data_IF_895360311702
#
_entry.id   IF_895360311702
#
_cell.length_a   1.000
_cell.length_b   1.000
_cell.length_c   1.000
_cell.angle_alpha   90.00
_cell.angle_beta   90.00
_cell.angle_gamma   90.00
#
_symmetry.space_group_name_H-M   'P 1'
#
loop_
_entity.id
_entity.type
_entity.pdbx_description
1 polymer ?
#
# COMPACT_ATOMS: atom_id res chain seq x y z
N UNK A 1 -23.39 7.72 -34.52
CA UNK A 1 -21.96 8.44 -34.41
C UNK A 1 -21.97 10.00 -33.58
N UNK A 2 -21.81 9.28 -32.26
CA UNK A 2 -21.36 11.05 -31.56
C UNK A 2 -20.45 10.79 -30.24
N UNK A 3 -19.09 10.36 -30.64
CA UNK A 3 -17.98 9.88 -29.72
C UNK A 3 -17.70 11.31 -29.37
N UNK A 4 -18.65 11.47 -27.87
CA UNK A 4 -18.12 12.07 -26.46
C UNK A 4 -16.58 12.06 -26.20
N UNK A 5 -15.94 12.63 -26.24
CA UNK A 5 -14.54 12.29 -26.16
C UNK A 5 -15.08 13.26 -24.71
N UNK A 6 -14.28 12.02 -23.96
CA UNK A 6 -14.14 12.94 -22.40
C UNK A 6 -13.16 13.46 -22.28
N UNK A 7 -13.29 14.43 -21.48
CA UNK A 7 -12.19 15.97 -21.29
C UNK A 7 -10.85 15.23 -20.06
N UNK A 8 -9.73 15.57 -20.66
CA UNK A 8 -8.89 14.44 -20.05
C UNK A 8 -8.26 15.62 -18.57
N UNK A 9 -9.12 16.02 -17.98
CA UNK A 9 -8.84 16.24 -16.41
C UNK A 9 -9.41 15.83 -15.42
N UNK A 10 -8.64 15.43 -14.69
CA UNK A 10 -9.72 14.22 -13.55
C UNK A 10 -10.48 13.35 -13.44
N UNK A 11 -9.99 12.04 -13.73
CA UNK A 11 -10.32 10.75 -13.56
C UNK A 11 -8.96 10.16 -12.24
N UNK A 12 -9.42 10.76 -10.72
CA UNK A 12 -8.64 9.94 -9.67
C UNK A 12 -9.52 9.07 -9.33
N UNK A 13 -10.15 7.69 -10.27
CA UNK A 13 -10.92 6.91 -9.74
C UNK A 13 -10.60 6.05 -10.61
N UNK A 14 -10.61 5.10 -10.41
CA UNK A 14 -10.85 3.43 -11.07
C UNK A 14 -12.38 3.14 -10.79
N UNK A 15 -13.31 2.42 -11.93
CA UNK A 15 -14.41 2.41 -11.68
C UNK A 15 -14.34 0.68 -11.69
N UNK A 16 -15.20 0.65 -10.79
CA UNK A 16 -15.56 -1.03 -10.34
C UNK A 16 -16.82 -1.73 -10.57
N UNK A 17 -17.09 -2.19 -11.51
CA UNK A 17 -18.59 -2.54 -11.80
C UNK A 17 -18.60 -3.85 -11.38
N UNK A 18 -19.65 -4.04 -10.36
CA UNK A 18 -20.35 -5.23 -9.17
C UNK A 18 -21.72 -4.97 -9.26
N UNK A 19 -22.03 -6.85 -9.34
CA UNK A 19 -23.65 -6.81 -9.31
C UNK A 19 -23.97 -6.07 -8.22
N UNK A 20 -24.51 -4.59 -8.09
CA UNK A 20 -25.23 -4.01 -6.87
C UNK A 20 -24.86 -2.64 -7.05
N UNK A 21 -24.02 -2.17 -8.12
CA UNK A 21 -24.02 -0.47 -8.20
C UNK A 21 -22.20 -0.29 -8.68
N UNK A 22 -21.75 0.69 -9.16
CA UNK A 22 -20.79 1.32 -9.23
C UNK A 22 -19.87 1.58 -7.65
N UNK A 23 -18.86 1.47 -7.83
CA UNK A 23 -17.50 1.64 -6.61
C UNK A 23 -16.52 2.20 -7.44
N UNK A 24 -15.99 3.16 -6.89
CA UNK A 24 -15.05 4.20 -7.32
C UNK A 24 -14.11 4.22 -6.16
N UNK A 25 -12.74 3.27 -6.55
CA UNK A 25 -11.33 3.31 -6.00
C UNK A 25 -10.69 4.28 -6.62
N UNK A 26 -10.18 4.96 -5.59
CA UNK A 26 -9.30 5.51 -6.02
C UNK A 26 -8.00 5.47 -6.46
N UNK A 27 -7.33 5.99 -7.50
CA UNK A 27 -6.34 5.68 -8.30
C UNK A 27 -4.89 5.58 -7.36
N UNK A 28 -5.11 6.37 -6.34
CA UNK A 28 -3.82 6.40 -5.59
C UNK A 28 -3.89 5.01 -4.46
N UNK A 29 -5.45 4.77 -4.25
CA UNK A 29 -5.48 3.35 -3.17
C UNK A 29 -5.35 2.28 -3.92
N UNK A 30 -5.13 2.35 -5.36
CA UNK A 30 -5.27 0.97 -6.30
C UNK A 30 -3.62 0.75 -6.08
N UNK A 31 -2.72 2.08 -6.75
CA UNK A 31 -1.37 2.28 -6.27
C UNK A 31 -0.81 2.14 -5.17
N UNK A 32 -1.13 2.63 -4.36
CA UNK A 32 -0.82 1.66 -2.78
C UNK A 32 -0.81 0.47 -2.64
N UNK A 33 -2.15 -0.12 -2.73
CA UNK A 33 -2.53 -1.64 -3.13
C UNK A 33 -1.45 -2.78 -3.68
N UNK A 34 -1.34 -1.64 -5.05
CA UNK A 34 0.08 -2.92 -6.19
C UNK A 34 1.04 -2.88 -4.90
N UNK A 35 1.46 -1.76 -4.96
CA UNK A 35 2.87 -1.40 -4.13
C UNK A 35 3.63 -2.36 -2.69
N UNK A 36 1.96 -2.68 -1.83
CA UNK A 36 2.07 -3.55 -0.78
C UNK A 36 1.70 -4.96 -1.13
N UNK A 37 1.35 -5.20 -1.94
CA UNK A 37 1.01 -6.47 -2.13
C UNK A 37 1.67 -7.39 -3.24
N UNK A 38 2.12 -6.48 -4.67
CA UNK A 38 2.70 -7.15 -5.62
C UNK A 38 4.61 -6.57 -5.18
N UNK A 39 5.50 -7.50 -5.62
CA UNK A 39 6.51 -6.95 -5.97
C UNK A 39 6.94 -6.42 -6.99
N UNK A 40 7.68 -5.20 -6.95
CA UNK A 40 8.09 -4.17 -8.30
C UNK A 40 8.32 -5.25 -9.42
N UNK A 41 9.09 -5.98 -9.25
CA UNK A 41 9.34 -6.94 -10.74
C UNK A 41 7.85 -7.88 -11.16
N UNK A 42 6.57 -7.59 -10.68
CA UNK A 42 5.33 -8.03 -11.25
C UNK A 42 4.45 -7.01 -11.25
N UNK A 43 4.73 -5.86 -10.74
CA UNK A 43 4.29 -4.75 -11.35
C UNK A 43 3.25 -4.75 -12.63
N UNK A 44 4.23 -4.66 -13.43
CA UNK A 44 3.53 -4.23 -14.69
C UNK A 44 2.77 -5.35 -15.13
N UNK A 45 2.97 -6.82 -14.75
CA UNK A 45 2.01 -8.07 -14.60
C UNK A 45 0.81 -7.67 -14.31
N UNK A 46 0.77 -7.40 -13.10
CA UNK A 46 -0.47 -7.02 -11.90
C UNK A 46 -1.80 -6.13 -12.23
N UNK A 47 -1.06 -5.11 -12.66
CA UNK A 47 -2.40 -4.34 -13.51
C UNK A 47 -3.64 -4.60 -14.30
N UNK A 48 -2.66 -5.26 -15.28
CA UNK A 48 -4.00 -5.85 -16.43
C UNK A 48 -4.48 -7.03 -15.41
N UNK A 49 -4.40 -7.71 -14.54
CA UNK A 49 -4.90 -8.68 -13.86
C UNK A 49 -6.17 -8.00 -12.93
N UNK A 50 -4.94 -6.63 -12.20
CA UNK A 50 -6.25 -6.08 -11.50
C UNK A 50 -7.32 -5.43 -12.39
N UNK A 51 -7.07 -4.97 -13.45
CA UNK A 51 -8.26 -4.59 -14.25
C UNK A 51 -9.07 -5.13 -14.46
N UNK A 52 -9.36 -6.53 -14.63
CA UNK A 52 -10.02 -7.42 -15.38
C UNK A 52 -10.62 -8.04 -14.31
N UNK A 53 -10.14 -7.91 -13.04
CA UNK A 53 -10.69 -8.70 -11.58
C UNK A 53 -11.78 -7.44 -11.20
N UNK A 54 -11.56 -6.15 -11.27
CA UNK A 54 -12.26 -5.12 -11.06
C UNK A 54 -13.56 -4.71 -11.92
N UNK A 55 -13.39 -5.45 -13.38
CA UNK A 55 -14.75 -5.70 -14.16
C UNK A 55 -15.38 -6.33 -13.75
N UNK A 56 -15.01 -7.11 -12.94
CA UNK A 56 -16.18 -8.43 -12.36
C UNK A 56 -15.81 -9.70 -11.77
N UNK A 57 -16.89 -10.69 -12.22
CA UNK A 57 -15.77 -12.00 -11.54
C UNK A 57 -15.48 -12.44 -12.58
N UNK A 58 -13.99 -13.29 -12.77
CA UNK A 58 -14.05 -13.61 -13.98
C UNK A 58 -13.12 -15.04 -13.61
N UNK A 59 -12.86 -15.95 -15.07
CA UNK A 59 -12.01 -17.00 -14.80
C UNK A 59 -10.74 -16.38 -14.63
N UNK A 60 -9.40 -17.72 -13.92
CA UNK A 60 -8.30 -17.11 -14.17
C UNK A 60 -7.58 -17.52 -15.76
N UNK A 61 -8.28 -18.79 -16.30
CA UNK A 61 -8.20 -18.67 -18.33
C UNK A 61 -8.72 -17.33 -18.59
N UNK A 62 -9.75 -16.74 -18.12
CA UNK A 62 -10.06 -15.74 -19.19
C UNK A 62 -9.45 -14.15 -18.66
N UNK A 63 -8.63 -14.00 -17.60
CA UNK A 63 -7.58 -13.48 -17.53
C UNK A 63 -6.38 -13.53 -17.91
N UNK A 64 -5.98 -15.09 -18.20
CA UNK A 64 -4.78 -14.96 -19.03
C UNK A 64 -5.20 -14.86 -20.78
N UNK A 65 -6.32 -14.81 -21.51
CA UNK A 65 -6.54 -14.55 -22.68
C UNK A 65 -7.07 -13.17 -22.85
N UNK A 66 -7.30 -12.61 -21.27
CA UNK A 66 -7.65 -10.61 -22.07
C UNK A 66 -6.34 -10.55 -21.88
N UNK A 67 -5.47 -10.42 -20.65
CA UNK A 67 -3.73 -10.02 -20.98
C UNK A 67 -2.77 -10.69 -21.36
N UNK A 68 -2.97 -11.50 -21.90
CA UNK A 68 -1.65 -12.36 -22.65
C UNK A 68 -0.61 -13.07 -21.69
N UNK A 69 -0.83 -12.80 -20.99
CA UNK A 69 0.06 -13.34 -20.07
C UNK A 69 -0.35 -14.46 -19.81
N UNK A 70 1.08 -15.47 -19.64
CA UNK A 70 0.93 -16.63 -19.06
C UNK A 70 0.20 -17.13 -18.04
N UNK A 71 -0.57 -18.27 -17.83
CA UNK A 71 -1.61 -18.39 -16.88
C UNK A 71 -1.09 -19.04 -15.97
N UNK A 72 0.25 -19.08 -15.40
CA UNK A 72 1.01 -19.35 -14.57
C UNK A 72 1.50 -18.27 -13.42
N UNK A 73 1.63 -17.22 -14.60
CA UNK A 73 1.80 -15.58 -13.99
C UNK A 73 0.26 -15.02 -13.28
N UNK A 74 -0.76 -15.14 -13.63
CA UNK A 74 -2.09 -14.57 -13.75
C UNK A 74 -2.17 -15.62 -11.99
N UNK A 75 -2.19 -16.75 -12.15
CA UNK A 75 -2.12 -17.61 -10.87
C UNK A 75 -1.83 -16.97 -9.67
N UNK A 76 -0.49 -16.94 -9.98
CA UNK A 76 0.53 -16.03 -9.38
C UNK A 76 0.29 -14.73 -8.52
N UNK A 77 -0.39 -13.57 -9.28
CA UNK A 77 -0.89 -12.64 -8.55
C UNK A 77 -1.96 -12.93 -7.93
N UNK A 78 -3.42 -13.71 -8.59
CA UNK A 78 -4.72 -13.99 -8.09
C UNK A 78 -4.13 -14.23 -6.43
N UNK A 79 -3.48 -15.41 -6.65
CA UNK A 79 -3.20 -15.81 -5.42
C UNK A 79 -2.11 -14.76 -4.40
N UNK A 80 -1.68 -13.62 -4.80
CA UNK A 80 -0.67 -12.94 -3.52
C UNK A 80 -1.86 -11.88 -3.29
N UNK A 81 -3.14 -11.54 -4.02
CA UNK A 81 -4.46 -11.07 -3.86
C UNK A 81 -5.29 -11.61 -2.91
N UNK A 82 -5.12 -12.98 -2.75
CA UNK A 82 -5.75 -13.73 -2.05
C UNK A 82 -5.34 -13.67 -0.81
N UNK A 83 -3.89 -13.92 -0.91
CA UNK A 83 -3.24 -13.90 0.52
C UNK A 83 -3.38 -12.45 1.39
N UNK A 84 -3.81 -11.58 0.55
CA UNK A 84 -3.90 -9.78 1.16
C UNK A 84 -5.41 -9.69 1.50
N UNK A 85 -6.09 -10.99 1.17
CA UNK A 85 -7.80 -10.69 1.85
C UNK A 85 -8.15 -10.09 0.64
N UNK A 86 -7.83 -9.34 -0.48
CA UNK A 86 -8.23 -8.53 -1.37
C UNK A 86 -8.86 -8.97 -2.47
N UNK A 87 -8.74 -10.59 -2.56
CA UNK A 87 -9.21 -11.14 -3.84
C UNK A 87 -10.04 -12.37 -3.20
N UNK A 88 -10.73 -12.65 -3.66
CA UNK A 88 -11.73 -14.31 -3.29
C UNK A 88 -11.76 -14.69 -4.47
N UNK A 89 -11.97 -16.52 -3.87
CA UNK A 89 -12.31 -17.15 -5.37
C UNK A 89 -13.43 -17.74 -4.57
N UNK A 90 -14.50 -18.51 -5.87
CA UNK A 90 -15.27 -19.41 -5.98
C UNK A 90 -14.77 -20.71 -6.82
N UNK A 91 -14.93 -21.62 -6.43
CA UNK A 91 -14.32 -23.44 -6.96
C UNK A 91 -15.53 -23.84 -6.97
N UNK A 92 -16.04 -24.22 -8.58
CA UNK A 92 -16.79 -24.87 -9.33
C UNK A 92 -16.13 -25.82 -9.63
N UNK A 93 -17.40 -27.54 -9.33
CA UNK A 93 -16.85 -28.34 -10.65
C UNK A 93 -17.89 -29.07 -11.87
N UNK A 94 -17.13 -28.80 -13.43
CA UNK A 94 -18.36 -29.53 -14.18
C UNK A 94 -18.44 -30.20 -14.21
N UNK A 95 -19.57 -30.69 -14.15
CA UNK A 95 -20.74 -31.83 -14.18
C UNK A 95 -20.08 -33.08 -15.30
N UNK A 96 -19.60 -32.07 -16.19
CA UNK A 96 -19.96 -33.23 -17.74
C UNK A 96 -17.80 -34.04 -17.85
N UNK A 97 -16.72 -32.52 -17.25
CA UNK A 97 -15.75 -32.92 -17.71
C UNK A 97 -14.96 -32.85 -16.31
N UNK A 98 -15.79 -33.03 -15.22
CA UNK A 98 -15.20 -32.44 -13.99
C UNK A 98 -14.01 -32.33 -13.80
N UNK A 99 -13.60 -30.97 -14.86
CA UNK A 99 -12.59 -30.07 -13.98
C UNK A 99 -13.07 -28.84 -13.01
N UNK A 100 -12.17 -28.28 -12.69
CA UNK A 100 -12.66 -27.49 -11.87
C UNK A 100 -12.03 -26.07 -11.98
N UNK A 101 -12.88 -25.07 -11.94
CA UNK A 101 -12.71 -23.92 -12.69
C UNK A 101 -12.89 -22.91 -10.82
N UNK A 102 -12.32 -22.28 -11.03
CA UNK A 102 -11.61 -21.26 -10.29
C UNK A 102 -12.43 -19.39 -11.01
N UNK A 103 -13.13 -19.47 -10.05
CA UNK A 103 -13.88 -17.40 -10.31
C UNK A 103 -13.51 -16.80 -9.56
N UNK A 104 -12.81 -15.26 -9.86
CA UNK A 104 -12.38 -14.72 -8.73
C UNK A 104 -12.66 -13.29 -8.87
N UNK A 105 -13.04 -12.95 -7.45
CA UNK A 105 -13.69 -11.85 -7.44
C UNK A 105 -13.38 -10.52 -6.74
N UNK A 106 -12.75 -9.56 -6.75
CA UNK A 106 -12.34 -8.25 -6.19
C UNK A 106 -12.71 -8.05 -5.28
N UNK A 107 -12.70 -7.79 -3.88
CA UNK A 107 -12.94 -7.21 -2.54
C UNK A 107 -12.73 -6.07 -2.15
N UNK A 108 -13.24 -4.70 -2.81
CA UNK A 108 -12.69 -3.70 -2.84
C UNK A 108 -12.59 -2.83 -1.28
N UNK A 109 -13.69 -3.39 -0.51
CA UNK A 109 -14.18 -2.95 1.26
C UNK A 109 -12.75 -3.26 1.86
N UNK A 110 -12.42 -4.36 1.17
CA UNK A 110 -11.35 -5.55 2.19
C UNK A 110 -9.44 -4.46 1.73
N UNK A 111 -9.46 -3.76 0.47
CA UNK A 111 -8.70 -2.91 -0.19
C UNK A 111 -8.89 -1.99 1.01
N UNK A 112 -10.04 -1.26 0.90
CA UNK A 112 -9.90 -0.17 2.03
C UNK A 112 -9.24 -0.28 2.95
N UNK A 113 -10.06 -1.01 3.63
CA UNK A 113 -9.87 -1.63 5.24
C UNK A 113 -7.92 -1.46 5.48
N UNK A 114 -7.37 -2.72 4.32
CA UNK A 114 -6.05 -2.78 4.83
C UNK A 114 -5.10 -1.60 4.54
N UNK A 115 -5.37 -0.63 3.56
CA UNK A 115 -5.05 0.37 3.12
C UNK A 115 -5.09 1.66 4.23
N UNK A 116 -6.15 1.69 4.87
CA UNK A 116 -6.72 2.63 6.08
C UNK A 116 -5.73 2.13 7.23
N UNK A 117 -5.68 0.72 7.40
CA UNK A 117 -4.77 -0.01 8.76
C UNK A 117 -3.24 0.60 8.69
N UNK A 118 -2.75 0.53 7.29
CA UNK A 118 -1.45 0.29 7.05
C UNK A 118 -1.15 1.77 7.31
N UNK A 119 -2.38 2.98 6.69
CA UNK A 119 -1.81 4.52 7.08
C UNK A 119 -1.77 4.65 8.64
N UNK A 120 -2.68 4.21 9.37
CA UNK A 120 -2.87 4.73 10.88
C UNK A 120 -1.60 4.02 11.42
N UNK A 121 -0.76 2.67 10.89
CA UNK A 121 0.11 2.36 11.27
C UNK A 121 1.07 3.02 10.96
N UNK A 122 1.50 3.39 9.98
CA UNK A 122 2.53 4.88 9.96
C UNK A 122 2.26 5.82 10.42
N UNK A 123 1.27 6.54 10.68
CA UNK A 123 0.94 7.94 11.66
C UNK A 123 1.34 7.46 12.60
N UNK A 124 0.64 6.23 13.08
CA UNK A 124 1.61 6.03 14.75
C UNK A 124 2.99 5.82 14.92
N UNK A 125 3.64 5.18 14.44
CA UNK A 125 5.14 4.94 13.84
C UNK A 125 5.50 6.50 13.86
N UNK A 126 5.60 7.43 12.93
CA UNK A 126 5.76 8.56 13.03
C UNK A 126 5.44 9.92 13.80
N UNK A 127 4.47 9.66 14.98
CA UNK A 127 4.22 10.40 15.94
C UNK A 127 4.77 9.96 16.92
N UNK A 128 5.40 8.60 17.36
CA UNK A 128 5.83 8.01 18.17
C UNK A 128 7.64 8.22 18.12
N UNK A 129 8.14 8.49 16.62
CA UNK A 129 8.91 8.58 16.21
C UNK A 129 9.28 10.43 16.52
N UNK A 130 8.29 11.06 16.39
CA UNK A 130 8.61 12.14 16.74
C UNK A 130 8.78 12.60 18.03
N UNK A 131 7.88 12.34 19.02
CA UNK A 131 7.70 12.25 20.57
C UNK A 131 9.12 12.03 20.96
N UNK A 132 9.79 10.99 20.91
CA UNK A 132 11.53 10.19 20.84
C UNK A 132 12.56 11.31 20.75
N UNK A 133 12.24 11.73 19.11
CA UNK A 133 13.27 12.86 18.87
C UNK A 133 12.89 14.29 19.83
N UNK A 134 11.65 14.73 20.07
CA UNK A 134 11.42 16.34 20.56
C UNK A 134 11.72 15.96 22.54
N UNK A 135 11.30 14.78 22.94
CA UNK A 135 11.94 14.75 23.90
C UNK A 135 13.20 14.04 24.76
N UNK A 136 13.62 14.16 23.44
CA UNK A 136 15.57 13.66 24.00
C UNK A 136 16.80 14.35 23.32
N UNK A 137 17.80 14.46 23.86
CA UNK A 137 19.06 15.46 23.64
C UNK A 137 19.81 14.14 22.98
N UNK A 138 20.48 14.29 21.84
CA UNK A 138 21.38 13.16 20.91
C UNK A 138 23.12 13.47 20.88
N UNK A 139 23.89 12.68 21.02
CA UNK A 139 24.91 12.74 20.76
C UNK A 139 25.81 11.49 20.07
N UNK A 140 26.21 12.04 18.72
CA UNK A 140 26.77 10.72 18.01
C UNK A 140 28.98 10.64 18.34
N UNK A 141 28.77 9.44 17.89
CA UNK A 141 30.12 9.54 17.18
C UNK A 141 30.66 10.39 16.09
N UNK A 142 31.51 10.91 16.01
CA UNK A 142 32.41 11.49 14.89
C UNK A 142 32.98 10.89 13.89
N UNK A 143 33.25 9.52 13.77
CA UNK A 143 33.31 8.37 13.17
C UNK A 143 31.66 7.46 13.01
N UNK A 144 30.63 7.93 12.88
CA UNK A 144 29.48 7.93 12.58
C UNK A 144 29.09 6.07 13.31
N UNK A 145 29.39 5.96 14.41
CA UNK A 145 29.53 4.35 14.69
C UNK A 145 27.77 4.17 15.67
N UNK A 146 27.82 5.19 16.55
CA UNK A 146 26.76 5.23 17.51
C UNK A 146 26.23 6.58 17.78
N UNK A 147 24.80 6.68 17.16
CA UNK A 147 23.90 7.88 18.13
C UNK A 147 23.31 7.49 18.98
N UNK A 148 23.52 8.15 20.35
CA UNK A 148 22.94 7.80 21.92
C UNK A 148 22.31 8.73 22.28
N UNK A 149 21.10 9.22 23.05
CA UNK A 149 20.68 9.79 23.67
C UNK A 149 21.97 10.33 24.74
N UNK A 150 20.73 11.97 25.69
CA UNK A 150 21.65 12.06 26.55
C UNK A 150 22.22 10.88 27.44
N UNK A 151 21.14 10.17 28.25
CA UNK A 151 21.32 9.11 29.42
C UNK A 151 22.00 8.11 29.18
N UNK A 152 22.17 7.38 27.86
CA UNK A 152 22.74 6.81 27.04
C UNK A 152 24.19 7.38 26.68
N UNK A 153 24.57 8.64 26.56
CA UNK A 153 25.77 9.06 26.36
C UNK A 153 26.46 8.92 28.08
N UNK A 154 25.44 9.33 28.48
CA UNK A 154 26.13 9.62 30.62
C UNK A 154 26.87 8.59 30.63
N UNK A 155 26.44 7.17 30.18
CA UNK A 155 26.72 6.00 30.91
C UNK A 155 28.28 5.11 30.28
N UNK A 156 28.09 6.03 29.11
CA UNK A 156 29.63 5.82 28.61
C UNK A 156 30.30 6.89 28.82
N UNK A 157 30.02 7.74 29.49
CA UNK A 157 31.39 8.63 29.69
C UNK A 157 31.15 9.86 28.56
N UNK A 158 30.40 9.84 27.43
CA UNK A 158 30.19 10.55 26.07
C UNK A 158 31.73 10.05 25.67
N UNK A 159 32.37 8.71 25.25
CA UNK A 159 33.04 8.39 24.67
C UNK A 159 32.54 7.12 24.39
N UNK A 160 32.22 7.12 22.07
CA UNK A 160 32.49 5.77 21.69
C UNK A 160 32.74 4.54 22.25
N UNK A 161 31.94 3.76 22.46
CA UNK A 161 32.70 2.30 23.31
C UNK A 161 33.27 1.33 22.08
N UNK A 162 33.12 1.93 20.69
CA UNK A 162 33.71 1.44 19.40
C UNK A 162 35.28 1.64 19.45
N UNK A 163 35.15 3.11 19.31
CA UNK A 163 36.42 3.43 18.20
C UNK A 163 36.85 4.71 19.87
N UNK A 164 36.40 5.15 20.58
CA UNK A 164 37.14 5.41 22.00
C UNK A 164 36.82 7.26 22.27
N UNK A 165 36.68 7.40 20.35
CA UNK A 165 36.29 8.76 20.40
C UNK A 165 35.15 9.47 21.08
N UNK A 166 35.48 10.64 21.24
CA UNK A 166 34.45 11.86 21.86
C UNK A 166 33.27 11.67 21.53
N UNK A 167 31.79 11.81 22.14
CA UNK A 167 30.86 11.92 20.95
C UNK A 167 30.63 13.64 21.41
N UNK A 168 29.89 13.65 20.01
CA UNK A 168 29.48 15.24 20.09
C UNK A 168 28.28 15.61 19.99
N UNK A 169 27.24 16.85 20.50
CA UNK A 169 25.96 16.55 20.60
C UNK A 169 25.19 16.99 19.15
N UNK A 170 24.91 16.58 18.82
CA UNK A 170 23.97 16.22 17.80
C UNK A 170 22.39 17.41 17.64
N UNK A 171 22.51 18.03 16.54
CA UNK A 171 21.30 19.18 17.19
C UNK A 171 20.50 18.43 15.82
N UNK A 172 18.82 17.55 16.41
CA UNK A 172 18.27 16.81 15.40
C UNK A 172 16.58 17.81 14.96
N UNK A 173 16.75 18.97 15.05
CA UNK A 173 16.03 19.93 14.39
C UNK A 173 15.26 19.98 13.15
N UNK A 174 16.40 19.22 11.78
CA UNK A 174 16.40 18.78 10.64
C UNK A 174 15.33 17.47 10.34
N UNK A 175 15.87 16.51 11.30
CA UNK A 175 15.00 15.36 11.20
C UNK A 175 13.49 15.34 11.92
N UNK A 176 13.42 16.04 13.11
CA UNK A 176 12.20 16.73 13.79
C UNK A 176 11.24 17.17 12.69
N UNK A 177 11.86 18.30 12.00
CA UNK A 177 10.92 18.66 10.96
C UNK A 177 10.15 17.90 9.31
N UNK A 178 11.73 16.95 9.43
CA UNK A 178 11.21 15.91 8.28
C UNK A 178 10.18 15.05 8.54
N UNK A 179 10.19 14.65 9.98
CA UNK A 179 9.23 13.57 10.36
C UNK A 179 7.95 14.77 10.57
N UNK A 180 7.76 16.17 10.35
CA UNK A 180 6.60 16.64 11.18
C UNK A 180 6.05 16.82 9.50
N UNK A 181 6.73 17.19 8.48
CA UNK A 181 6.11 17.41 7.37
C UNK A 181 5.93 16.37 6.18
N UNK A 182 6.36 15.13 6.65
CA UNK A 182 5.65 13.44 6.57
C UNK A 182 4.65 13.25 6.96
N UNK A 183 4.66 13.58 8.40
CA UNK A 183 2.79 13.38 9.46
C UNK A 183 1.83 14.46 8.31
N UNK A 184 2.29 15.73 7.96
CA UNK A 184 1.36 16.75 7.91
C UNK A 184 1.23 16.25 6.41
N UNK A 185 1.71 15.31 5.53
CA UNK A 185 1.12 14.32 4.27
C UNK A 185 0.37 13.40 4.52
N UNK A 186 0.41 12.92 5.40
CA UNK A 186 -0.51 11.28 5.83
C UNK A 186 -1.59 12.19 6.33
N UNK A 187 -1.60 12.93 7.10
CA UNK A 187 -2.75 14.01 7.78
C UNK A 187 -3.75 14.73 6.73
N UNK A 188 -3.21 15.53 5.78
CA UNK A 188 -3.93 16.23 4.93
C UNK A 188 -4.43 15.30 3.81
N UNK A 189 -3.15 14.92 3.33
CA UNK A 189 -3.99 13.10 2.13
C UNK A 189 -5.08 12.48 2.71
N UNK A 190 -5.76 12.72 4.06
CA UNK A 190 -6.32 11.59 4.60
C UNK A 190 -7.41 11.09 4.07
N UNK A 191 -7.34 9.83 4.51
CA UNK A 191 -8.14 8.73 3.69
C UNK A 191 -9.71 9.02 4.27
N UNK A 192 -10.07 10.01 4.81
CA UNK A 192 -11.71 10.49 5.42
C UNK A 192 -12.06 10.42 3.01
N UNK A 193 -11.66 10.42 2.92
CA UNK A 193 -11.77 11.29 1.29
C UNK A 193 -12.33 10.08 0.52
N UNK A 194 -11.64 8.94 0.79
CA UNK A 194 -12.39 7.68 0.49
C UNK A 194 -13.77 7.33 0.68
N UNK A 195 -14.68 8.03 0.13
CA UNK A 195 -15.87 7.97 -0.13
C UNK A 195 -16.32 6.85 -1.46
N UNK A 196 -16.40 5.56 -0.43
CA UNK A 196 -17.56 4.48 -1.09
C UNK A 196 -18.82 4.94 -1.22
N UNK A 197 -19.40 5.37 -2.69
CA UNK A 197 -19.90 6.08 -3.02
C UNK A 197 -21.25 4.70 -3.29
N UNK A 198 -21.54 4.52 -3.00
CA UNK A 198 -22.71 3.50 -3.48
C UNK A 198 -23.97 4.01 -3.60
N UNK A 199 -24.24 4.19 -5.29
CA UNK A 199 -24.73 4.72 -5.80
C UNK A 199 -25.99 3.76 -5.78
N UNK A 200 -27.07 3.61 -5.00
CA UNK A 200 -28.14 2.63 -5.03
C UNK A 200 -29.28 3.24 -6.49
N UNK A 201 -28.97 2.37 -7.64
CA UNK A 201 -30.30 3.07 -8.87
C UNK A 201 -31.22 2.01 -8.39
#
# INVERSE_FOLDING_TARGET
VHSKKFDDQHTRYAVIFQAGGFQLIDEQVLQELIHEVITEEEEEEAIPVLECLMKGKVTDEEISEKTQLKLNIVRRILYRLYDAGVASYKRSKDPETQWYTYTWKFEPEKVTEMIKRKHSEIVRKLREALEFEENNMFFVCVNGHYRFTFDEATEENFTCPECGSKMEFMDNSEIIQEIKDELSLYENNGFDSIKTTTINS
#
